data_IF_431423958943
#
_entry.id   IF_431423958943
#
_cell.length_a   1.000
_cell.length_b   1.000
_cell.length_c   1.000
_cell.angle_alpha   90.00
_cell.angle_beta   90.00
_cell.angle_gamma   90.00
#
_symmetry.space_group_name_H-M   'P 1'
#
loop_
_entity.id
_entity.type
_entity.pdbx_description
1 polymer ?
#
# COMPACT_ATOMS: atom_id res chain seq x y z
N UNK A 1 5.63 -26.25 63.64
CA UNK A 1 5.98 -27.27 64.41
C UNK A 1 7.29 -27.80 64.10
N UNK A 2 8.27 -27.25 64.74
CA UNK A 2 9.74 -27.21 64.76
C UNK A 2 10.64 -28.50 64.68
N UNK A 3 11.36 -29.57 63.57
CA UNK A 3 12.03 -30.12 63.33
C UNK A 3 13.67 -29.70 64.11
N UNK A 4 13.76 -28.80 65.14
CA UNK A 4 14.82 -28.43 65.68
C UNK A 4 15.32 -29.05 67.17
N UNK A 5 14.20 -30.01 67.51
CA UNK A 5 14.73 -30.30 69.20
C UNK A 5 15.97 -31.78 68.97
N UNK A 6 16.27 -32.03 68.35
CA UNK A 6 17.32 -33.37 68.63
C UNK A 6 18.31 -33.12 67.46
N UNK A 7 18.85 -32.26 67.05
CA UNK A 7 20.45 -32.02 66.78
C UNK A 7 21.63 -32.59 67.44
N UNK A 8 22.29 -33.99 67.45
CA UNK A 8 23.25 -34.43 68.82
C UNK A 8 24.48 -33.26 68.24
N UNK A 9 24.53 -32.58 69.63
CA UNK A 9 25.83 -32.19 69.53
C UNK A 9 27.53 -32.32 69.57
N UNK A 10 27.26 -33.74 69.33
CA UNK A 10 28.59 -34.24 68.85
C UNK A 10 29.10 -34.37 67.47
N UNK A 11 29.81 -33.57 67.00
CA UNK A 11 30.39 -33.02 65.74
C UNK A 11 30.72 -34.02 65.29
N UNK A 12 31.51 -35.37 65.58
CA UNK A 12 31.43 -36.74 64.34
C UNK A 12 29.45 -37.35 64.51
N UNK A 13 29.16 -36.97 64.99
CA UNK A 13 27.53 -37.16 64.59
C UNK A 13 26.97 -36.16 63.09
N UNK A 14 27.04 -34.80 63.66
CA UNK A 14 26.78 -34.18 62.75
C UNK A 14 27.24 -33.94 61.32
N UNK A 15 28.76 -34.54 61.51
CA UNK A 15 29.73 -34.98 60.37
C UNK A 15 29.01 -35.85 59.47
N UNK A 16 28.98 -37.11 60.12
CA UNK A 16 28.10 -38.47 59.37
C UNK A 16 26.69 -38.31 59.28
N UNK A 17 26.07 -37.29 59.61
CA UNK A 17 24.42 -37.08 59.22
C UNK A 17 24.66 -35.75 57.70
N UNK A 18 25.79 -34.95 57.77
CA UNK A 18 25.94 -33.87 56.95
C UNK A 18 27.41 -34.82 55.57
N UNK A 19 27.44 -36.17 55.52
CA UNK A 19 27.83 -36.93 54.76
C UNK A 19 26.71 -37.36 53.77
N UNK A 20 25.70 -37.91 55.05
CA UNK A 20 24.94 -39.52 54.56
C UNK A 20 23.80 -38.64 53.48
N UNK A 21 23.27 -36.79 54.07
CA UNK A 21 22.62 -36.42 53.32
C UNK A 21 23.04 -35.50 52.30
N UNK A 22 24.49 -35.15 51.89
CA UNK A 22 25.59 -35.01 50.74
C UNK A 22 24.98 -36.02 49.65
N UNK A 23 25.42 -37.37 50.12
CA UNK A 23 25.27 -38.77 49.57
C UNK A 23 24.03 -38.83 49.22
N UNK A 24 22.73 -38.51 49.59
CA UNK A 24 21.51 -38.49 49.31
C UNK A 24 21.08 -37.52 48.61
N UNK A 25 21.59 -36.33 48.44
CA UNK A 25 21.38 -35.40 47.55
C UNK A 25 21.99 -35.73 45.90
N UNK A 26 23.38 -36.05 45.90
CA UNK A 26 23.99 -36.68 44.93
C UNK A 26 23.09 -37.66 44.05
N UNK A 27 23.06 -38.74 44.70
CA UNK A 27 22.00 -39.74 44.20
C UNK A 27 20.63 -39.35 43.82
N UNK A 28 19.94 -38.21 44.14
CA UNK A 28 18.62 -37.82 43.54
C UNK A 28 19.03 -36.91 42.51
N UNK A 29 20.35 -36.14 42.11
CA UNK A 29 20.53 -35.59 41.38
C UNK A 29 20.97 -36.09 40.03
N UNK A 30 21.64 -37.24 40.38
CA UNK A 30 22.14 -38.33 39.53
C UNK A 30 20.18 -39.14 39.02
N UNK A 31 19.75 -39.60 39.79
CA UNK A 31 18.82 -39.98 39.40
C UNK A 31 17.90 -38.96 38.59
N UNK A 32 17.66 -37.40 38.67
CA UNK A 32 17.03 -36.56 38.08
C UNK A 32 17.92 -36.09 36.55
N UNK A 33 19.25 -36.38 37.06
CA UNK A 33 19.97 -36.35 35.25
C UNK A 33 19.51 -37.42 34.48
N UNK A 34 19.57 -38.51 34.90
CA UNK A 34 19.03 -39.94 34.06
C UNK A 34 17.65 -39.72 33.32
N UNK A 35 16.71 -38.94 34.14
CA UNK A 35 15.63 -38.67 33.96
C UNK A 35 15.38 -37.29 32.84
N UNK A 36 15.98 -36.51 33.19
CA UNK A 36 16.22 -35.59 31.71
C UNK A 36 17.03 -36.26 29.93
N UNK A 37 17.47 -36.95 30.21
CA UNK A 37 18.11 -37.74 29.07
C UNK A 37 16.88 -38.95 28.93
N UNK A 38 16.17 -39.44 29.80
CA UNK A 38 15.58 -40.30 28.95
C UNK A 38 14.27 -39.42 28.60
N UNK A 39 14.00 -38.45 29.01
CA UNK A 39 12.72 -37.35 28.49
C UNK A 39 13.40 -36.93 27.05
N UNK A 40 14.52 -36.31 27.25
CA UNK A 40 15.56 -35.83 25.92
C UNK A 40 15.37 -36.74 25.08
N UNK A 41 16.02 -38.08 24.79
CA UNK A 41 15.63 -39.03 24.11
C UNK A 41 14.24 -39.38 23.69
N UNK A 42 13.59 -39.82 24.54
CA UNK A 42 11.93 -40.37 24.15
C UNK A 42 11.09 -38.57 23.06
N UNK A 43 11.36 -37.56 23.79
CA UNK A 43 11.30 -35.98 22.72
C UNK A 43 11.69 -36.30 21.46
N UNK A 44 12.94 -36.99 21.12
CA UNK A 44 13.70 -37.10 19.50
C UNK A 44 13.15 -38.27 18.72
N UNK A 45 12.90 -39.05 19.62
CA UNK A 45 11.83 -40.43 19.29
C UNK A 45 10.51 -39.88 18.53
N UNK A 46 9.83 -39.03 19.20
CA UNK A 46 8.88 -38.79 19.35
C UNK A 46 8.74 -38.14 17.61
N UNK A 47 9.60 -37.23 17.94
CA UNK A 47 9.65 -36.02 17.19
C UNK A 47 10.14 -37.25 15.08
N UNK A 48 11.02 -37.99 15.41
CA UNK A 48 11.33 -38.82 14.93
C UNK A 48 10.12 -39.33 13.90
N UNK A 49 9.29 -40.28 14.78
CA UNK A 49 8.22 -40.50 14.65
C UNK A 49 7.45 -40.16 13.60
N UNK A 50 6.86 -38.70 14.34
CA UNK A 50 5.87 -37.67 13.66
C UNK A 50 6.62 -37.82 12.31
N UNK A 51 7.66 -37.24 12.47
CA UNK A 51 8.48 -36.62 10.53
C UNK A 51 8.15 -38.13 9.42
N UNK A 52 8.40 -39.45 9.96
CA UNK A 52 8.05 -40.41 9.05
C UNK A 52 6.78 -40.76 8.75
N UNK A 53 5.49 -40.52 10.00
CA UNK A 53 4.34 -40.47 9.70
C UNK A 53 3.52 -39.81 8.81
N UNK A 54 3.88 -38.22 9.06
CA UNK A 54 3.63 -36.61 8.62
C UNK A 54 4.27 -36.07 7.93
N UNK A 55 5.62 -36.43 7.42
CA UNK A 55 6.47 -35.52 6.91
C UNK A 55 6.34 -35.85 5.66
N UNK A 56 6.28 -36.87 4.97
CA UNK A 56 5.56 -37.31 4.10
C UNK A 56 4.31 -37.10 3.27
N UNK A 57 3.13 -36.80 4.58
CA UNK A 57 2.19 -35.81 4.17
C UNK A 57 1.99 -34.71 3.42
N UNK A 58 3.17 -33.91 4.45
CA UNK A 58 3.42 -32.46 4.41
C UNK A 58 4.16 -32.17 2.96
N UNK A 59 5.48 -32.72 2.52
CA UNK A 59 5.65 -32.68 1.21
C UNK A 59 5.34 -32.69 0.04
N UNK A 60 3.74 -34.23 0.51
CA UNK A 60 3.18 -34.19 -0.45
C UNK A 60 2.09 -33.59 -1.23
N UNK A 61 1.91 -32.43 -0.08
CA UNK A 61 0.83 -31.38 0.03
C UNK A 61 1.15 -30.34 -0.62
N UNK A 62 2.60 -29.88 0.01
CA UNK A 62 3.40 -29.31 -0.77
C UNK A 62 3.43 -28.75 -2.18
N UNK A 63 3.46 -30.28 -2.64
CA UNK A 63 4.05 -30.71 -3.98
C UNK A 63 2.31 -30.55 -4.94
N UNK A 64 1.14 -30.87 -4.20
CA UNK A 64 -0.16 -30.65 -4.64
C UNK A 64 -0.30 -29.34 -4.78
N UNK A 65 -0.29 -28.48 -3.83
CA UNK A 65 -0.35 -26.95 -3.73
C UNK A 65 0.07 -26.84 -4.87
N UNK A 66 1.24 -26.92 -5.48
CA UNK A 66 2.35 -26.36 -6.68
C UNK A 66 1.85 -26.56 -7.72
N UNK A 67 1.15 -27.83 -7.72
CA UNK A 67 0.32 -28.20 -9.21
C UNK A 67 -0.79 -27.65 -9.32
N UNK A 68 -1.60 -27.65 -8.72
CA UNK A 68 -3.14 -26.77 -8.41
C UNK A 68 -2.34 -25.28 -9.23
N UNK A 69 -1.45 -24.84 -8.62
CA UNK A 69 -0.72 -23.59 -9.17
C UNK A 69 -0.73 -23.43 -10.48
N UNK A 70 0.28 -24.51 -10.53
CA UNK A 70 0.70 -24.82 -12.45
C UNK A 70 -0.91 -25.32 -12.96
N UNK A 71 -2.00 -25.88 -12.65
CA UNK A 71 -2.94 -26.00 -13.66
C UNK A 71 -3.55 -24.46 -13.72
N UNK A 72 -3.56 -24.04 -12.89
CA UNK A 72 -4.86 -22.61 -12.50
C UNK A 72 -3.73 -22.22 -13.83
N UNK A 73 -2.60 -21.22 -13.76
CA UNK A 73 -2.03 -20.75 -14.89
C UNK A 73 -2.19 -21.71 -16.25
N UNK A 74 -2.06 -22.43 -16.23
CA UNK A 74 -2.56 -23.07 -17.79
C UNK A 74 -4.11 -23.42 -18.06
N UNK A 75 -4.85 -23.11 -17.15
CA UNK A 75 -6.40 -23.12 -17.69
C UNK A 75 -6.48 -21.58 -17.91
N UNK A 76 -5.86 -20.40 -17.31
CA UNK A 76 -6.05 -19.27 -17.56
C UNK A 76 -5.85 -18.76 -19.06
N UNK A 77 -4.28 -19.36 -19.13
CA UNK A 77 -3.55 -19.47 -20.40
C UNK A 77 -4.56 -19.61 -21.56
N UNK A 78 -5.14 -21.18 -21.20
CA UNK A 78 -6.38 -21.46 -22.23
C UNK A 78 -7.34 -20.91 -22.49
N UNK A 79 -7.82 -20.40 -21.92
CA UNK A 79 -9.37 -19.37 -21.74
C UNK A 79 -8.80 -17.99 -22.53
N UNK A 80 -7.57 -17.47 -22.43
CA UNK A 80 -6.97 -16.17 -22.64
C UNK A 80 -6.95 -16.24 -24.11
N UNK A 81 -6.43 -17.47 -25.14
CA UNK A 81 -6.18 -18.61 -26.15
C UNK A 81 -7.13 -18.31 -27.01
N UNK A 82 -8.44 -19.06 -25.85
CA UNK A 82 -9.88 -18.91 -26.53
C UNK A 82 -10.45 -17.57 -26.39
N UNK A 83 -10.37 -16.53 -25.77
CA UNK A 83 -11.08 -15.53 -26.35
C UNK A 83 -10.33 -14.84 -27.09
N UNK A 84 -9.10 -14.75 -27.19
CA UNK A 84 -8.15 -14.22 -28.36
C UNK A 84 -8.56 -14.48 -29.52
N UNK A 85 -9.01 -16.40 -29.89
CA UNK A 85 -9.46 -16.93 -31.50
C UNK A 85 -10.50 -16.07 -31.59
N UNK A 86 -11.52 -16.73 -30.58
CA UNK A 86 -12.92 -15.92 -30.79
C UNK A 86 -12.93 -14.44 -31.40
N UNK A 87 -12.10 -13.70 -30.65
CA UNK A 87 -12.23 -11.93 -30.82
C UNK A 87 -11.05 -12.15 -32.51
N UNK A 88 -10.35 -12.75 -32.74
CA UNK A 88 -9.81 -13.05 -33.92
C UNK A 88 -10.65 -12.84 -35.11
N UNK A 89 -11.94 -14.28 -34.88
CA UNK A 89 -12.90 -14.64 -35.26
C UNK A 89 -13.66 -13.98 -35.75
N UNK A 90 -13.99 -12.75 -34.61
CA UNK A 90 -15.25 -11.83 -34.64
C UNK A 90 -14.68 -10.78 -35.14
N UNK A 91 -13.70 -10.20 -35.61
CA UNK A 91 -13.32 -9.18 -36.43
C UNK A 91 -13.97 -8.96 -37.85
N UNK A 92 -15.42 -8.44 -37.79
CA UNK A 92 -16.35 -7.98 -37.98
C UNK A 92 -15.26 -6.45 -39.14
N UNK A 93 -14.80 -6.99 -40.27
CA UNK A 93 -14.23 -4.88 -40.83
C UNK A 93 -14.92 -4.20 -40.38
N UNK A 94 -15.20 -3.41 -39.43
CA UNK A 94 -15.88 -2.32 -39.50
C UNK A 94 -14.90 -0.90 -40.30
N UNK A 95 -15.12 0.03 -41.09
CA UNK A 95 -14.62 0.88 -41.85
C UNK A 95 -14.08 1.88 -40.58
N UNK A 96 -12.79 2.06 -40.88
CA UNK A 96 -12.38 3.03 -39.97
C UNK A 96 -12.90 4.53 -39.65
N UNK A 97 -13.56 4.60 -38.80
CA UNK A 97 -14.31 5.98 -38.82
C UNK A 97 -13.73 7.24 -38.45
N UNK A 98 -12.90 8.15 -38.63
CA UNK A 98 -12.30 9.35 -38.21
C UNK A 98 -12.76 9.53 -36.36
N UNK A 99 -12.61 9.11 -35.52
CA UNK A 99 -13.05 9.69 -34.19
C UNK A 99 -12.61 10.74 -34.28
N UNK A 100 -13.91 11.94 -34.57
CA UNK A 100 -13.80 13.48 -33.72
C UNK A 100 -13.38 13.59 -33.00
N UNK A 101 -12.23 14.11 -32.34
CA UNK A 101 -11.69 14.30 -30.86
C UNK A 101 -13.00 15.27 -30.32
N UNK A 102 -13.34 15.16 -29.10
CA UNK A 102 -14.43 15.84 -28.31
C UNK A 102 -14.07 17.16 -28.06
N UNK A 103 -14.27 17.87 -28.74
CA UNK A 103 -14.57 19.53 -28.36
C UNK A 103 -15.38 20.20 -27.69
N UNK A 104 -14.13 21.13 -26.33
CA UNK A 104 -15.36 21.35 -25.60
C UNK A 104 -16.23 22.02 -26.17
N UNK A 105 -17.53 21.74 -25.66
CA UNK A 105 -18.64 22.97 -25.93
C UNK A 105 -18.98 23.79 -25.10
N UNK A 106 -19.38 25.06 -25.99
CA UNK A 106 -19.77 25.96 -25.04
C UNK A 106 -20.58 25.77 -23.80
N UNK A 107 -20.46 26.83 -22.64
CA UNK A 107 -21.52 26.61 -21.52
C UNK A 107 -22.33 27.23 -22.21
N UNK A 108 -23.51 26.89 -21.42
CA UNK A 108 -25.38 27.07 -22.01
C UNK A 108 -25.43 28.69 -21.84
N UNK A 109 -26.20 29.45 -22.76
CA UNK A 109 -26.31 30.46 -22.63
C UNK A 109 -27.11 31.35 -22.20
N UNK A 110 -28.17 30.86 -21.32
CA UNK A 110 -29.11 30.94 -20.82
C UNK A 110 -29.18 31.68 -19.06
N UNK A 111 -27.43 30.58 -19.28
CA UNK A 111 -26.97 30.89 -17.38
C UNK A 111 -26.55 32.57 -17.31
N UNK A 112 -26.88 33.12 -16.30
CA UNK A 112 -26.42 34.46 -15.97
C UNK A 112 -24.96 34.41 -15.88
N UNK A 113 -24.21 35.33 -16.68
CA UNK A 113 -22.82 35.77 -16.66
C UNK A 113 -22.69 37.06 -15.63
N UNK A 114 -21.61 36.73 -14.97
CA UNK A 114 -20.90 37.89 -14.57
C UNK A 114 -19.40 37.85 -14.61
N UNK A 115 -19.15 39.54 -15.11
CA UNK A 115 -17.89 39.66 -15.41
C UNK A 115 -16.76 40.28 -14.42
N UNK A 116 -15.69 39.17 -14.23
CA UNK A 116 -14.62 39.69 -13.77
C UNK A 116 -13.70 40.12 -13.99
N UNK A 117 -12.85 41.59 -14.35
CA UNK A 117 -12.05 42.32 -15.08
C UNK A 117 -11.34 41.94 -13.63
N UNK A 118 -10.09 41.17 -14.42
CA UNK A 118 -8.52 41.43 -13.45
C UNK A 118 -8.08 43.18 -14.04
N UNK A 119 -7.14 43.61 -12.86
CA UNK A 119 -6.83 45.00 -12.78
C UNK A 119 -5.22 44.86 -13.22
N UNK A 120 -4.80 45.65 -14.08
CA UNK A 120 -4.36 46.21 -15.53
C UNK A 120 -3.23 46.98 -14.77
N UNK A 121 -2.13 47.35 -14.68
CA UNK A 121 -1.06 48.13 -14.08
C UNK A 121 -1.45 49.62 -15.71
N UNK A 122 -1.44 50.47 -14.59
CA UNK A 122 -1.48 51.83 -14.77
C UNK A 122 -0.29 52.12 -15.99
N UNK A 123 0.90 51.52 -15.72
CA UNK A 123 1.93 52.08 -16.23
C UNK A 123 2.40 51.05 -17.10
N UNK A 124 3.28 51.04 -18.07
CA UNK A 124 4.10 49.78 -18.61
C UNK A 124 5.12 49.07 -17.54
N UNK A 125 5.16 47.44 -17.16
CA UNK A 125 6.37 47.10 -16.85
C UNK A 125 7.27 47.43 -17.79
N UNK A 126 7.48 47.25 -18.33
CA UNK A 126 8.44 47.38 -19.50
C UNK A 126 9.86 48.83 -19.25
N UNK A 127 9.21 49.70 -19.63
CA UNK A 127 9.88 51.35 -20.05
C UNK A 127 9.07 52.15 -18.58
N UNK A 128 7.48 51.62 -17.77
CA UNK A 128 7.61 52.98 -17.08
C UNK A 128 6.37 54.28 -18.08
N UNK A 129 5.76 53.74 -18.89
CA UNK A 129 5.31 54.93 -19.58
C UNK A 129 3.71 54.25 -19.43
N UNK A 130 3.06 55.53 -19.10
CA UNK A 130 1.59 55.34 -19.23
C UNK A 130 0.62 55.47 -20.69
N UNK A 131 1.37 55.19 -21.50
CA UNK A 131 0.74 55.22 -23.15
C UNK A 131 0.58 53.91 -23.38
N UNK A 132 -0.62 53.60 -22.55
CA UNK A 132 -0.93 51.76 -22.87
C UNK A 132 -2.07 51.77 -23.42
N UNK A 133 -2.38 51.32 -24.17
CA UNK A 133 -3.86 50.84 -25.46
C UNK A 133 -4.18 49.81 -25.19
N UNK A 134 -5.47 49.92 -24.91
CA UNK A 134 -6.26 47.99 -24.90
C UNK A 134 -6.22 47.33 -26.09
N UNK A 135 -5.50 46.11 -26.34
CA UNK A 135 -5.51 45.69 -27.36
C UNK A 135 -6.94 44.81 -27.68
N UNK A 136 -6.72 43.62 -27.13
CA UNK A 136 -7.79 42.60 -26.86
C UNK A 136 -8.14 42.16 -25.52
N UNK A 137 -8.92 41.02 -24.82
CA UNK A 137 -9.56 40.61 -24.18
C UNK A 137 -8.85 39.09 -24.05
N UNK A 138 -8.73 38.36 -23.33
CA UNK A 138 -8.70 36.80 -23.16
C UNK A 138 -9.68 36.61 -22.06
N UNK A 139 -10.99 35.45 -22.57
CA UNK A 139 -11.92 35.69 -21.28
C UNK A 139 -11.92 34.09 -21.26
N UNK A 140 -11.82 34.02 -20.01
CA UNK A 140 -12.18 32.41 -19.79
C UNK A 140 -13.06 32.01 -18.93
N UNK A 141 -14.16 31.10 -18.99
CA UNK A 141 -15.28 30.98 -18.27
C UNK A 141 -15.12 30.03 -17.57
N UNK A 142 -15.71 30.00 -15.92
CA UNK A 142 -16.04 29.17 -15.06
C UNK A 142 -17.67 28.81 -14.61
N UNK A 143 -17.96 27.61 -14.53
CA UNK A 143 -19.14 27.49 -13.98
C UNK A 143 -18.86 26.94 -12.72
N UNK A 144 -19.69 28.01 -11.54
CA UNK A 144 -20.08 28.07 -10.32
C UNK A 144 -21.20 28.03 -9.62
N UNK A 145 -21.33 26.97 -8.80
CA UNK A 145 -23.02 26.88 -8.14
C UNK A 145 -23.07 27.79 -6.81
N UNK A 146 -23.88 28.82 -7.16
CA UNK A 146 -24.74 29.33 -6.10
C UNK A 146 -25.80 28.34 -5.44
N UNK A 147 -26.42 28.80 -4.15
CA UNK A 147 -27.15 27.85 -3.46
C UNK A 147 -28.26 27.80 -4.69
N UNK A 148 -29.03 27.09 -5.17
CA UNK A 148 -30.03 26.53 -6.04
C UNK A 148 -29.78 27.32 -7.75
N UNK A 149 -28.72 27.73 -7.86
CA UNK A 149 -28.72 28.32 -9.20
C UNK A 149 -26.93 28.19 -10.29
N UNK A 150 -27.05 28.12 -11.20
CA UNK A 150 -25.48 27.67 -11.55
C UNK A 150 -25.76 29.46 -11.97
N UNK A 151 -24.00 29.99 -12.28
CA UNK A 151 -23.76 30.91 -12.98
C UNK A 151 -22.39 30.76 -13.52
N UNK A 152 -22.38 31.77 -14.67
CA UNK A 152 -20.78 32.11 -15.37
C UNK A 152 -19.96 33.00 -15.02
N UNK A 153 -18.95 32.47 -14.39
CA UNK A 153 -17.89 33.54 -14.32
C UNK A 153 -17.37 33.67 -15.16
N UNK A 154 -17.34 35.28 -15.99
CA UNK A 154 -16.32 35.55 -17.32
C UNK A 154 -14.91 35.81 -16.27
N UNK A 155 -14.01 35.49 -16.93
CA UNK A 155 -12.67 35.90 -16.13
C UNK A 155 -11.94 36.46 -16.93
N UNK A 156 -11.95 38.08 -17.23
CA UNK A 156 -11.66 39.33 -18.15
C UNK A 156 -10.22 39.19 -17.94
N UNK A 157 -9.34 39.32 -18.67
CA UNK A 157 -7.88 39.72 -18.73
C UNK A 157 -7.53 40.36 -20.22
N UNK A 158 -7.16 41.48 -19.67
CA UNK A 158 -7.39 42.88 -20.76
C UNK A 158 -5.99 43.01 -21.28
N UNK A 159 -5.29 42.56 -22.86
CA UNK A 159 -4.03 42.60 -23.29
C UNK A 159 -4.11 44.10 -23.75
N UNK A 160 -3.21 44.93 -23.06
CA UNK A 160 -2.57 46.08 -23.33
C UNK A 160 -1.83 46.41 -23.77
N UNK A 161 -1.04 46.97 -24.81
CA UNK A 161 -0.22 47.48 -25.64
C UNK A 161 0.53 48.86 -25.17
N UNK A 162 1.82 48.80 -24.88
CA UNK A 162 2.31 49.89 -24.84
C UNK A 162 3.19 50.95 -26.29
N UNK A 163 2.93 52.23 -26.38
CA UNK A 163 2.96 52.91 -27.51
C UNK A 163 4.21 53.34 -27.55
N UNK A 164 5.38 53.18 -26.85
CA UNK A 164 6.42 53.48 -26.43
C UNK A 164 7.85 52.36 -26.73
N UNK A 165 7.30 51.56 -26.41
CA UNK A 165 8.33 50.21 -26.85
C UNK A 165 7.01 49.23 -27.60
N UNK A 166 6.23 49.32 -27.62
CA UNK A 166 5.67 48.25 -28.34
C UNK A 166 4.96 46.97 -27.69
N UNK A 167 5.56 46.70 -26.13
CA UNK A 167 5.22 45.66 -25.59
C UNK A 167 3.86 45.20 -25.38
N UNK A 168 3.20 44.02 -25.45
CA UNK A 168 2.32 43.62 -24.79
C UNK A 168 2.53 43.37 -23.59
N UNK A 169 1.04 43.26 -22.66
CA UNK A 169 1.12 43.40 -20.85
C UNK A 169 -0.01 42.54 -20.69
N UNK A 170 -0.38 41.81 -19.71
CA UNK A 170 -1.62 41.17 -19.49
C UNK A 170 -1.33 40.77 -18.02
N UNK A 171 -2.45 40.91 -17.39
CA UNK A 171 -2.72 40.34 -16.28
C UNK A 171 -2.39 38.53 -16.20
N UNK A 172 -1.70 38.43 -15.15
CA UNK A 172 -1.47 36.71 -14.74
C UNK A 172 -3.26 35.99 -14.41
#
# INVERSE_FOLDING_TARGET
>A
MGADDSLPDDVTTLQAMLRAERAARLAAEAEAQAGTLLIEKLKLTIKKLRHEQFGQSSERGALLDQLELQLADLEENAAQADTAAQMAAEKIAVPSFERRKPARRPLPEHLPRERLVYPVPATCPCCGDSRLRKLGEDVTETLELVPRQWKVIQHVREKLVCRACEAITQPP
#
